data_IF_141411118474
#
_entry.id   IF_141411118474
#
_cell.length_a   1.000
_cell.length_b   1.000
_cell.length_c   1.000
_cell.angle_alpha   90.00
_cell.angle_beta   90.00
_cell.angle_gamma   90.00
#
_symmetry.space_group_name_H-M   'P 1'
#
loop_
_entity.id
_entity.type
_entity.pdbx_description
1 polymer ?
#
# COMPACT_ATOMS: atom_id res chain seq x y z
N UNK A 1 13.40 14.97 -17.24
CA UNK A 1 12.66 15.71 -16.33
C UNK A 1 11.59 15.08 -15.75
N UNK A 2 10.28 14.32 -16.66
CA UNK A 2 9.70 13.88 -16.44
C UNK A 2 9.02 12.93 -15.34
N UNK A 3 10.46 11.81 -15.28
CA UNK A 3 10.27 10.48 -14.87
C UNK A 3 10.98 10.55 -13.27
N UNK A 4 11.97 11.63 -13.55
CA UNK A 4 13.08 12.06 -12.32
C UNK A 4 11.72 12.66 -11.07
N UNK A 5 10.26 13.54 -11.50
CA UNK A 5 9.66 14.21 -10.71
C UNK A 5 8.53 12.72 -10.12
N UNK A 6 8.07 11.86 -11.21
CA UNK A 6 6.99 10.48 -10.92
C UNK A 6 8.15 9.28 -9.57
N UNK A 7 9.47 9.73 -10.06
CA UNK A 7 10.67 8.52 -8.70
C UNK A 7 10.67 9.85 -7.91
N UNK A 8 10.74 11.17 -7.50
CA UNK A 8 10.54 11.69 -6.17
C UNK A 8 9.66 11.37 -5.30
N UNK A 9 8.20 11.76 -6.14
CA UNK A 9 6.90 11.14 -6.02
C UNK A 9 6.77 10.15 -5.16
N UNK A 10 7.18 8.82 -5.40
CA UNK A 10 7.20 7.62 -5.30
C UNK A 10 7.99 7.62 -4.03
N UNK A 11 9.34 8.10 -3.98
CA UNK A 11 10.33 8.32 -2.60
C UNK A 11 9.89 9.11 -1.36
N UNK A 12 9.24 10.17 -1.89
CA UNK A 12 8.29 10.83 -0.91
C UNK A 12 7.19 10.22 0.02
N UNK A 13 6.31 9.06 -0.98
CA UNK A 13 5.31 8.11 -0.32
C UNK A 13 6.24 7.46 0.54
N UNK A 14 7.65 6.70 0.23
CA UNK A 14 8.11 5.79 1.21
C UNK A 14 8.35 6.19 2.53
N UNK A 15 8.79 7.29 2.22
CA UNK A 15 9.47 8.33 3.63
C UNK A 15 8.24 9.05 4.27
N UNK A 16 6.60 8.93 3.70
CA UNK A 16 6.05 9.00 4.30
C UNK A 16 5.66 7.92 5.60
N UNK A 17 5.84 6.78 4.91
CA UNK A 17 5.02 5.22 5.46
C UNK A 17 6.43 4.66 6.03
N UNK A 18 7.74 5.69 6.26
CA UNK A 18 8.20 4.80 7.23
C UNK A 18 8.19 4.51 8.75
N UNK A 19 7.32 5.49 9.61
CA UNK A 19 6.50 4.83 10.99
C UNK A 19 5.85 3.73 10.47
N UNK A 20 5.11 3.37 9.60
CA UNK A 20 4.29 2.05 9.42
C UNK A 20 5.04 0.90 9.44
N UNK A 21 6.29 1.00 8.30
CA UNK A 21 7.38 -0.09 7.90
C UNK A 21 8.05 -0.57 9.32
N UNK A 22 8.33 0.55 9.60
CA UNK A 22 9.57 0.12 11.34
C UNK A 22 8.61 -0.38 12.30
N UNK A 23 7.05 -0.38 12.07
CA UNK A 23 6.50 -0.93 13.44
C UNK A 23 6.22 -2.08 12.38
N UNK A 24 5.92 -2.58 11.21
CA UNK A 24 6.10 -4.33 10.78
C UNK A 24 7.65 -4.74 10.96
N UNK A 25 8.77 -3.93 10.73
CA UNK A 25 9.89 -5.14 10.90
C UNK A 25 9.80 -5.22 12.21
N UNK A 26 9.89 -4.72 13.18
CA UNK A 26 9.72 -4.59 14.98
C UNK A 26 8.51 -5.87 14.82
N UNK A 27 7.07 -6.28 14.45
CA UNK A 27 6.35 -7.27 14.50
C UNK A 27 7.26 -8.30 13.64
N UNK A 28 7.62 -8.22 12.84
CA UNK A 28 8.18 -9.20 12.12
C UNK A 28 9.96 -10.05 12.89
N UNK A 29 10.53 -8.51 13.46
CA UNK A 29 11.60 -9.17 14.34
C UNK A 29 10.99 -9.82 16.08
N UNK A 30 9.85 -10.03 16.07
CA UNK A 30 9.13 -10.58 17.26
C UNK A 30 8.72 -11.97 17.05
N UNK A 31 8.06 -11.88 15.94
CA UNK A 31 6.76 -12.59 15.90
C UNK A 31 7.22 -13.71 14.73
N UNK A 32 8.06 -13.29 13.57
CA UNK A 32 8.36 -14.15 12.42
C UNK A 32 7.64 -13.71 11.23
N UNK A 33 6.71 -13.00 11.19
CA UNK A 33 5.43 -12.46 10.21
C UNK A 33 6.16 -11.56 9.35
N UNK A 34 5.93 -11.93 7.83
CA UNK A 34 6.67 -11.09 6.89
C UNK A 34 5.69 -9.39 7.05
N UNK A 35 6.52 -8.56 7.10
CA UNK A 35 6.70 -7.09 5.93
C UNK A 35 5.35 -6.88 4.95
N UNK A 36 5.98 -7.55 4.12
CA UNK A 36 5.32 -7.97 2.84
C UNK A 36 4.60 -9.10 2.47
N UNK A 37 2.44 -9.26 2.47
CA UNK A 37 2.47 -10.54 3.24
C UNK A 37 1.98 -11.24 1.69
N UNK A 38 1.62 -11.88 0.86
CA UNK A 38 0.27 -12.35 -0.20
C UNK A 38 -0.56 -12.17 0.31
N UNK A 39 -1.65 -11.91 -0.62
CA UNK A 39 -3.14 -11.85 -0.18
C UNK A 39 -3.48 -13.40 0.75
N UNK A 40 -3.64 -14.21 0.22
CA UNK A 40 -4.14 -15.10 1.04
C UNK A 40 -3.65 -15.22 2.36
N UNK A 41 -2.39 -14.76 2.82
CA UNK A 41 -1.97 -14.51 4.42
C UNK A 41 -2.86 -13.84 5.29
N UNK A 42 -3.64 -12.68 4.45
CA UNK A 42 -4.16 -12.00 5.95
C UNK A 42 -6.06 -12.57 5.31
N UNK A 43 -6.83 -13.06 3.84
CA UNK A 43 -7.42 -13.67 3.73
C UNK A 43 -7.29 -15.18 3.08
N UNK A 44 -7.09 -15.99 4.46
CA UNK A 44 -6.69 -17.73 4.19
C UNK A 44 -8.38 -18.03 3.77
N UNK A 45 -9.56 -17.54 3.87
CA UNK A 45 -10.88 -17.91 3.59
C UNK A 45 -11.34 -17.56 1.76
N UNK A 46 -10.41 -17.27 1.91
CA UNK A 46 -10.88 -16.28 0.41
C UNK A 46 -9.83 -17.00 -0.76
N UNK A 47 -10.46 -18.16 -1.18
CA UNK A 47 -10.05 -18.74 -2.25
C UNK A 47 -8.94 -18.00 -3.83
N UNK A 48 -9.94 -16.88 -3.77
CA UNK A 48 -9.59 -16.23 -4.82
C UNK A 48 -8.45 -15.41 -4.85
N UNK A 49 -7.63 -15.08 -3.38
CA UNK A 49 -6.51 -15.12 -2.89
C UNK A 49 -5.29 -15.65 -3.02
N UNK A 50 -5.86 -17.21 -3.46
CA UNK A 50 -4.39 -17.96 -3.80
C UNK A 50 -3.72 -17.99 -4.87
N UNK A 51 -4.17 -17.30 -5.91
CA UNK A 51 -3.47 -17.52 -7.10
C UNK A 51 -3.21 -16.01 -7.58
N UNK A 52 -3.20 -15.21 -6.15
CA UNK A 52 -3.24 -13.53 -6.93
C UNK A 52 -1.72 -13.57 -6.54
N UNK A 53 -1.01 -13.14 -7.67
CA UNK A 53 0.48 -13.16 -7.34
C UNK A 53 0.62 -11.20 -7.96
N UNK A 54 -0.26 -10.55 -8.47
CA UNK A 54 -0.20 -8.95 -8.49
C UNK A 54 -0.25 -8.22 -7.86
N UNK A 55 -1.15 -8.05 -6.64
CA UNK A 55 -1.25 -7.58 -5.35
C UNK A 55 -1.07 -8.50 -4.30
N UNK A 56 -0.20 -7.06 -3.47
CA UNK A 56 0.18 -8.07 -2.32
C UNK A 56 -0.32 -6.32 -1.10
N UNK A 57 -0.22 -7.21 0.22
CA UNK A 57 -0.17 -6.50 1.44
C UNK A 57 0.73 -6.22 2.17
N UNK A 58 1.13 -4.85 2.82
CA UNK A 58 2.17 -4.12 3.09
C UNK A 58 1.59 -4.11 4.70
N UNK A 59 2.09 -5.54 5.86
CA UNK A 59 1.05 -5.33 7.31
C UNK A 59 0.09 -5.66 6.82
N UNK A 60 -1.01 -5.33 7.91
CA UNK A 60 -2.48 -5.59 7.47
C UNK A 60 -3.29 -4.91 7.00
N UNK A 61 -2.53 -3.98 6.45
CA UNK A 61 -3.57 -2.43 6.89
C UNK A 61 -3.41 -1.73 5.26
N UNK A 62 -2.50 -2.08 4.28
CA UNK A 62 -2.56 -1.85 2.98
C UNK A 62 -2.20 -2.86 1.89
N UNK A 63 -3.05 -2.31 1.01
CA UNK A 63 -2.92 -3.21 -0.16
C UNK A 63 -2.29 -2.52 -1.30
N UNK A 64 -1.01 -3.29 -2.05
CA UNK A 64 -0.75 -2.54 -3.21
C UNK A 64 -0.52 -3.30 -4.32
N UNK A 65 -1.39 -2.64 -5.13
CA UNK A 65 -1.13 -3.64 -6.67
C UNK A 65 -0.30 -2.96 -7.73
N UNK A 66 0.51 -4.21 -8.40
CA UNK A 66 1.61 -3.53 -9.20
C UNK A 66 1.06 -3.73 -10.27
N UNK A 67 1.38 -2.44 -11.28
CA UNK A 67 1.17 -2.14 -12.67
C UNK A 67 2.49 -2.78 -13.71
N UNK A 68 2.39 -4.19 -14.08
CA UNK A 68 3.25 -4.75 -14.63
C UNK A 68 3.31 -4.98 -16.13
N UNK A 69 2.64 -4.11 -17.16
CA UNK A 69 2.06 -4.46 -18.25
C UNK A 69 3.05 -2.63 -19.02
N UNK A 70 3.58 -2.75 -19.99
CA UNK A 70 4.00 -1.42 -20.43
C UNK A 70 2.74 -0.84 -21.21
N UNK A 71 3.05 0.59 -20.89
CA UNK A 71 1.87 1.44 -20.84
C UNK A 71 -0.06 0.57 -20.84
N UNK A 72 0.34 0.29 -20.02
CA UNK A 72 -1.34 0.06 -19.17
C UNK A 72 -2.00 0.70 -18.92
N UNK A 73 -3.15 1.31 -19.77
CA UNK A 73 -4.12 2.00 -19.12
C UNK A 73 -5.58 1.76 -18.17
N UNK A 74 -5.42 0.35 -18.30
CA UNK A 74 -6.34 -0.02 -17.18
C UNK A 74 -5.62 -1.25 -16.26
N UNK A 75 -6.18 -1.70 -15.34
CA UNK A 75 -5.99 -2.81 -14.40
C UNK A 75 -6.85 -3.26 -13.64
N UNK A 76 -7.33 -4.81 -13.41
CA UNK A 76 -8.29 -5.32 -12.75
C UNK A 76 -7.72 -5.30 -11.50
N UNK A 77 -8.57 -4.45 -10.29
CA UNK A 77 -7.88 -5.30 -8.60
C UNK A 77 -8.43 -6.04 -7.96
N UNK A 78 -8.28 -6.86 -7.81
CA UNK A 78 -9.44 -7.08 -6.51
C UNK A 78 -9.22 -7.20 -4.96
N UNK A 79 -10.22 -6.52 -4.54
CA UNK A 79 -9.91 -5.86 -2.84
C UNK A 79 -10.65 -7.16 -2.42
N UNK A 80 -9.92 -7.69 -1.53
CA UNK A 80 -10.34 -9.16 -0.46
C UNK A 80 -11.32 -8.59 0.45
N UNK A 81 -12.14 -9.59 1.04
CA UNK A 81 -12.62 -9.27 2.29
C UNK A 81 -13.67 -8.51 2.49
N UNK A 82 -14.74 -8.37 3.18
CA UNK A 82 -16.14 -7.81 3.30
C UNK A 82 -15.98 -6.31 3.76
N UNK A 83 -14.89 -6.02 4.08
CA UNK A 83 -14.90 -4.60 4.92
C UNK A 83 -14.35 -3.54 3.19
N UNK A 84 -14.54 -2.59 3.68
CA UNK A 84 -14.70 -1.55 2.56
C UNK A 84 -12.97 -0.91 2.78
N UNK A 85 -12.71 -0.51 1.64
CA UNK A 85 -11.11 -0.48 1.35
C UNK A 85 -11.06 1.20 1.06
N UNK A 86 -9.94 1.99 1.14
CA UNK A 86 -10.03 3.68 0.80
C UNK A 86 -8.87 3.53 -0.40
N UNK A 87 -8.71 4.13 -1.24
CA UNK A 87 -7.30 4.91 -2.03
C UNK A 87 -6.52 5.97 -1.48
N UNK A 88 -5.47 5.53 -0.93
CA UNK A 88 -4.58 6.22 -0.04
C UNK A 88 -4.42 7.69 -0.70
N UNK A 89 -4.72 8.04 -2.21
CA UNK A 89 -4.61 9.45 -2.63
C UNK A 89 -5.49 10.33 -2.80
N UNK A 90 -7.08 9.26 -2.90
CA UNK A 90 -7.81 10.34 -3.52
C UNK A 90 -8.30 10.22 -1.56
N UNK A 91 -8.79 9.21 -0.91
CA UNK A 91 -9.48 8.70 -0.21
C UNK A 91 -11.12 8.50 -0.23
N UNK A 92 -11.20 8.32 -1.28
CA UNK A 92 -12.60 7.17 -2.03
C UNK A 92 -12.65 6.07 -1.25
N UNK A 93 -13.60 5.78 -1.09
CA UNK A 93 -14.28 4.42 -0.64
C UNK A 93 -14.52 3.45 -1.08
N UNK A 94 -13.90 2.29 -1.61
CA UNK A 94 -14.08 0.97 -2.51
C UNK A 94 -14.60 -0.12 -1.52
N UNK A 95 -15.63 -0.67 -2.72
CA UNK A 95 -15.91 -2.54 -2.01
C UNK A 95 -15.39 -2.98 -2.13
N UNK A 96 -14.88 -4.03 -0.69
CA UNK A 96 -14.07 -5.23 -0.85
C UNK A 96 -14.99 -6.83 -1.68
N UNK A 97 -14.61 -7.72 -1.92
CA UNK A 97 -14.46 -8.65 -1.97
C UNK A 97 -15.39 -8.70 -3.46
N UNK A 98 -14.50 -7.49 -4.04
CA UNK A 98 -14.98 -7.40 -5.46
C UNK A 98 -13.76 -7.09 -6.52
N UNK A 99 -13.99 -7.50 -7.78
CA UNK A 99 -12.67 -6.58 -8.64
C UNK A 99 -13.18 -5.58 -9.61
N UNK A 100 -12.06 -4.56 -9.15
CA UNK A 100 -12.22 -3.05 -9.76
C UNK A 100 -11.82 -3.10 -10.97
N UNK A 101 -12.32 -2.46 -12.11
CA UNK A 101 -11.37 -2.00 -13.37
C UNK A 101 -11.09 -0.55 -12.70
N UNK A 102 -9.72 -0.39 -12.49
CA UNK A 102 -9.01 1.07 -12.55
C UNK A 102 -8.52 1.96 -13.70
N UNK A 103 -8.58 3.06 -13.78
CA UNK A 103 -7.82 3.78 -14.60
C UNK A 103 -6.23 3.89 -14.30
N UNK A 104 -5.57 3.53 -15.06
CA UNK A 104 -3.91 3.71 -14.60
C UNK A 104 -2.92 4.40 -15.86
N UNK A 105 -1.96 5.21 -14.84
CA UNK A 105 -1.14 6.17 -15.87
C UNK A 105 0.00 5.88 -15.40
N UNK A 106 1.54 6.33 -16.20
CA UNK A 106 2.88 6.00 -15.72
C UNK A 106 3.10 6.52 -13.77
N UNK A 107 2.08 7.34 -13.71
CA UNK A 107 2.31 8.65 -12.13
C UNK A 107 1.54 7.31 -11.13
N UNK A 108 0.82 6.35 -11.26
CA UNK A 108 -0.55 6.06 -10.33
C UNK A 108 0.54 4.36 -9.72
N UNK A 109 0.31 5.02 -8.73
CA UNK A 109 0.59 3.35 -7.43
C UNK A 109 -0.49 3.34 -7.03
N UNK A 110 -1.27 2.20 -7.46
CA UNK A 110 -2.50 1.72 -6.64
C UNK A 110 -2.47 0.94 -5.67
N UNK A 111 -3.01 2.18 -4.43
CA UNK A 111 -3.13 1.30 -2.83
C UNK A 111 -4.01 1.56 -2.23
N UNK A 112 -4.14 0.77 -1.39
CA UNK A 112 -5.87 0.84 -0.47
C UNK A 112 -5.37 0.81 0.70
N UNK A 113 -6.00 1.49 1.38
CA UNK A 113 -6.29 0.99 3.39
C UNK A 113 -7.15 0.34 3.53
N UNK A 114 -6.95 -0.70 4.33
CA UNK A 114 -7.90 -1.70 4.84
C UNK A 114 -8.66 -0.61 5.61
N UNK A 115 -10.57 -0.88 6.02
CA UNK A 115 -10.99 0.00 6.97
C UNK A 115 -10.27 -0.73 8.72
N UNK A 116 -11.09 -0.32 9.26
CA UNK A 116 -10.51 -0.67 10.65
C UNK A 116 -9.04 -0.62 11.04
N UNK A 117 -8.03 -0.01 9.79
CA UNK A 117 -6.62 0.32 10.47
C UNK A 117 -6.05 1.52 10.66
N UNK A 118 -5.34 1.60 11.21
CA UNK A 118 -4.21 3.24 11.77
C UNK A 118 -3.46 2.99 10.79
N UNK A 119 -2.90 4.05 10.19
CA UNK A 119 -1.33 3.88 9.64
C UNK A 119 -0.50 5.34 10.18
N UNK A 120 0.48 5.07 11.10
CA UNK A 120 1.55 6.18 11.44
C UNK A 120 1.83 6.75 10.29
N UNK A 121 2.17 7.77 10.08
CA UNK A 121 3.06 8.63 8.80
C UNK A 121 3.46 10.07 8.87
N UNK A 122 4.67 10.17 8.32
CA UNK A 122 4.72 11.70 8.54
C UNK A 122 5.38 12.57 7.32
N UNK A 123 4.29 13.29 7.12
CA UNK A 123 4.25 14.08 6.20
C UNK A 123 5.06 15.14 6.12
N UNK A 124 6.05 15.22 6.93
CA UNK A 124 7.62 16.47 6.37
C UNK A 124 8.10 15.76 5.66
N UNK A 125 8.52 16.43 4.39
CA UNK A 125 9.39 15.58 3.82
C UNK A 125 10.71 16.08 4.18
N UNK A 126 12.00 15.19 4.28
CA UNK A 126 13.11 15.57 4.36
C UNK A 126 13.99 14.93 3.40
N UNK A 127 14.99 15.08 3.72
CA UNK A 127 16.68 14.36 2.93
C UNK A 127 16.98 13.04 3.34
N UNK A 128 16.54 12.32 4.63
CA UNK A 128 16.96 11.37 5.41
C UNK A 128 16.26 10.78 6.22
N UNK A 129 16.04 9.80 6.69
CA UNK A 129 15.15 9.50 7.55
C UNK A 129 15.70 9.74 9.19
N UNK A 130 17.57 9.98 9.05
CA UNK A 130 17.54 10.85 10.20
C UNK A 130 17.24 12.06 10.28
N UNK A 131 16.61 13.07 9.44
CA UNK A 131 15.96 13.86 9.70
C UNK A 131 14.41 14.04 9.86
N UNK A 132 13.69 13.05 9.85
CA UNK A 132 12.39 12.88 10.05
C UNK A 132 12.29 12.64 12.19
N UNK A 133 13.51 12.04 12.30
CA UNK A 133 13.12 11.58 13.71
C UNK A 133 12.47 11.90 15.05
N UNK A 134 12.80 13.54 14.68
CA UNK A 134 11.65 14.32 15.59
C UNK A 134 10.63 15.15 14.85
N UNK A 135 10.53 14.66 13.83
CA UNK A 135 8.39 14.76 12.89
C UNK A 135 7.64 14.72 13.86
N UNK A 136 6.40 15.19 13.53
CA UNK A 136 5.59 14.95 14.33
C UNK A 136 4.73 13.98 13.13
N UNK A 137 4.06 13.12 13.77
CA UNK A 137 3.04 11.70 13.59
C UNK A 137 1.45 12.32 12.88
N UNK A 138 1.54 11.55 11.63
CA UNK A 138 -0.30 12.03 11.42
C UNK A 138 -0.49 10.30 11.68
N UNK A 139 -2.11 10.22 12.08
CA UNK A 139 -2.85 9.04 12.04
C UNK A 139 -4.05 9.01 11.18
#
# INVERSE_FOLDING_TARGET
>A
ERNTQLIREAIHVRYMFLPYFYTLFREANTTGIPVVRPLWMEFPSDESTFTNDEAFMVGNALLVQGVYEERAKHISVYLPGKESWYDIRTGARVKGGVTHKLEVSEESVPAFQRAGTIIPRRDRFRRSSTQMVNDPYTL
#
